data_IF_112290659405
#
_entry.id   IF_112290659405
#
_cell.length_a   1.000
_cell.length_b   1.000
_cell.length_c   1.000
_cell.angle_alpha   90.00
_cell.angle_beta   90.00
_cell.angle_gamma   90.00
#
_symmetry.space_group_name_H-M   'P 1'
#
loop_
_entity.id
_entity.type
_entity.pdbx_description
1 polymer ?
#
# COMPACT_ATOMS: atom_id res chain seq x y z
N UNK A 1 -7.43 4.45 -13.92
CA UNK A 1 -7.81 4.74 -12.68
C UNK A 1 -7.08 4.06 -11.85
N UNK A 2 -6.88 4.26 -10.32
CA UNK A 2 -5.61 3.43 -9.49
C UNK A 2 -6.39 3.39 -8.12
N UNK A 3 -6.41 2.16 -7.63
CA UNK A 3 -6.71 1.68 -5.95
C UNK A 3 -5.44 1.23 -5.74
N UNK A 4 -5.58 1.58 -4.50
CA UNK A 4 -5.11 0.92 -3.19
C UNK A 4 -5.63 0.72 -1.91
N UNK A 5 -5.65 -0.35 -1.03
CA UNK A 5 -5.87 -0.98 0.34
C UNK A 5 -4.74 -1.57 0.99
N UNK A 6 -4.98 -0.70 2.46
CA UNK A 6 -4.00 -1.53 3.03
C UNK A 6 -5.00 -2.57 3.92
N UNK A 7 -4.22 -3.73 3.79
CA UNK A 7 -4.83 -5.46 4.18
C UNK A 7 -4.09 -5.58 5.69
N UNK A 8 -5.11 -5.26 6.79
CA UNK A 8 -4.51 -5.98 8.09
C UNK A 8 -5.36 -6.12 9.10
N UNK A 9 -5.01 -7.36 10.13
CA UNK A 9 -5.93 -7.40 10.86
C UNK A 9 -6.89 -6.62 11.89
N UNK A 10 -7.88 -6.98 12.80
CA UNK A 10 -8.28 -5.98 13.01
C UNK A 10 -8.47 -4.65 13.27
N UNK A 11 -7.71 -3.83 14.70
CA UNK A 11 -8.11 -2.38 14.31
C UNK A 11 -6.85 -1.61 13.85
N UNK A 12 -5.27 -2.54 14.02
CA UNK A 12 -4.51 -1.88 12.95
C UNK A 12 -3.40 -2.66 13.31
N UNK A 13 -2.12 -2.41 13.42
CA UNK A 13 -0.90 -3.05 13.67
C UNK A 13 -0.03 -2.47 14.68
N UNK A 14 0.65 -3.51 15.35
CA UNK A 14 1.02 -3.49 17.00
C UNK A 14 2.51 -2.68 16.41
N UNK A 15 2.77 -1.54 17.10
CA UNK A 15 3.89 -0.52 17.38
C UNK A 15 5.27 -1.49 17.39
N UNK A 16 5.69 -2.22 17.49
CA UNK A 16 6.29 -3.71 17.91
C UNK A 16 7.72 -3.42 16.65
N UNK A 17 7.48 -2.74 15.74
CA UNK A 17 8.27 -3.01 15.12
C UNK A 17 8.78 -4.21 13.63
N UNK A 18 7.69 -4.93 13.93
CA UNK A 18 7.38 -6.51 13.00
C UNK A 18 6.36 -6.70 12.82
N UNK A 19 5.33 -6.15 13.39
CA UNK A 19 3.75 -6.07 12.86
C UNK A 19 3.47 -5.99 11.29
N UNK A 20 2.82 -6.34 10.13
CA UNK A 20 2.73 -6.31 9.09
C UNK A 20 1.54 -6.18 8.44
N UNK A 21 1.29 -5.17 7.08
CA UNK A 21 0.00 -5.02 6.85
C UNK A 21 0.57 -5.49 5.07
N UNK A 22 -0.48 -5.75 4.30
CA UNK A 22 -0.41 -6.49 2.99
C UNK A 22 -1.27 -4.96 2.56
N UNK A 23 -0.19 -4.46 1.68
CA UNK A 23 -0.61 -2.97 1.02
C UNK A 23 -0.77 -3.74 -0.69
N UNK A 24 -2.46 -3.70 -0.72
CA UNK A 24 -2.63 -3.94 -2.53
C UNK A 24 -2.72 -2.90 -3.33
N UNK A 25 -2.21 -2.85 -4.43
CA UNK A 25 -2.48 -2.09 -5.10
C UNK A 25 -2.97 -2.21 -6.77
N UNK A 26 -4.24 -1.42 -7.65
CA UNK A 26 -4.73 -2.07 -8.41
C UNK A 26 -4.76 -0.90 -9.61
N UNK A 27 -4.48 -1.02 -10.58
CA UNK A 27 -4.43 -0.24 -11.96
C UNK A 27 -5.48 -0.46 -12.86
N UNK A 28 -6.42 -0.08 -13.67
CA UNK A 28 -7.19 -0.29 -14.39
C UNK A 28 -7.27 1.17 -15.01
N UNK A 29 -7.66 0.51 -16.45
CA UNK A 29 -8.18 1.97 -17.32
C UNK A 29 -9.88 2.54 -16.81
N UNK A 30 -10.12 3.42 -17.85
CA UNK A 30 -11.52 4.19 -17.63
C UNK A 30 -12.75 2.90 -17.84
N UNK A 31 -12.24 1.91 -18.33
CA UNK A 31 -13.38 0.94 -18.79
C UNK A 31 -12.90 -0.35 -17.94
N UNK A 32 -12.40 -0.37 -16.62
CA UNK A 32 -12.28 -1.47 -16.06
C UNK A 32 -11.19 -2.55 -16.65
N UNK A 33 -10.51 -2.28 -17.54
CA UNK A 33 -9.55 -3.41 -18.69
C UNK A 33 -8.23 -3.25 -17.34
N UNK A 34 -7.79 -4.27 -16.93
CA UNK A 34 -6.86 -4.25 -15.70
C UNK A 34 -5.28 -3.55 -16.89
N UNK A 35 -4.79 -2.86 -16.09
CA UNK A 35 -3.44 -2.15 -17.01
C UNK A 35 -2.28 -3.01 -16.42
N UNK A 36 -1.36 -4.58 -17.48
CA UNK A 36 -0.75 -5.10 -16.91
C UNK A 36 0.91 -3.93 -17.09
N UNK A 37 1.88 -4.30 -16.70
CA UNK A 37 2.92 -3.95 -16.35
C UNK A 37 3.70 -1.94 -15.93
N UNK A 38 2.08 -2.36 -15.18
CA UNK A 38 2.63 -0.40 -14.74
C UNK A 38 3.29 -0.07 -13.80
N UNK A 39 4.65 0.72 -13.90
CA UNK A 39 5.30 0.83 -12.80
C UNK A 39 4.35 1.89 -11.81
N UNK A 40 5.05 1.58 -10.38
CA UNK A 40 3.45 2.17 -9.28
C UNK A 40 5.11 2.40 -8.65
N UNK A 41 4.94 3.46 -7.96
CA UNK A 41 5.69 4.11 -6.91
C UNK A 41 4.99 4.50 -5.68
N UNK A 42 5.54 3.77 -4.90
CA UNK A 42 4.99 3.96 -3.28
C UNK A 42 6.04 4.82 -2.28
N UNK A 43 4.88 5.45 -1.44
CA UNK A 43 5.29 5.84 -0.36
C UNK A 43 4.90 5.78 1.15
N UNK A 44 5.19 6.21 2.39
CA UNK A 44 4.37 6.07 3.55
C UNK A 44 5.14 7.03 4.40
N UNK A 45 4.31 7.59 5.27
CA UNK A 45 4.69 8.09 6.05
C UNK A 45 5.33 7.98 7.55
N UNK A 46 4.61 6.58 7.93
CA UNK A 46 5.43 5.99 8.93
C UNK A 46 5.40 4.53 8.71
N UNK A 47 6.28 3.56 9.31
CA UNK A 47 7.11 2.33 8.95
C UNK A 47 7.82 1.78 7.52
N UNK A 48 7.86 0.91 7.44
CA UNK A 48 8.67 0.63 6.10
C UNK A 48 7.84 -0.23 5.26
N UNK A 49 8.07 0.25 3.91
CA UNK A 49 7.33 -0.51 2.97
C UNK A 49 8.26 -1.76 2.46
N UNK A 50 8.18 -2.40 2.03
CA UNK A 50 9.08 -3.77 1.60
C UNK A 50 9.67 -3.73 -0.40
N UNK A 51 8.74 -3.44 -0.60
CA UNK A 51 9.34 -2.74 -1.98
C UNK A 51 8.55 -1.53 -1.91
N UNK A 52 8.88 -0.29 -2.87
CA UNK A 52 8.35 0.90 -2.51
C UNK A 52 8.58 1.09 -4.36
N UNK A 53 8.64 0.47 -4.99
CA UNK A 53 7.79 -0.08 -6.71
C UNK A 53 7.88 -0.91 -7.32
N UNK A 54 6.49 -1.31 -7.47
CA UNK A 54 5.87 -2.38 -7.84
C UNK A 54 5.46 -2.60 -9.42
N UNK A 55 5.06 -3.05 -10.00
CA UNK A 55 5.10 -3.64 -11.34
C UNK A 55 3.47 -4.33 -11.59
N UNK A 56 2.41 -3.80 -11.66
CA UNK A 56 1.12 -4.41 -12.36
C UNK A 56 1.39 -5.51 -12.98
N UNK A 57 1.17 -7.40 -12.54
CA UNK A 57 1.12 -8.54 -13.19
C UNK A 57 -0.40 -8.55 -14.27
N UNK A 58 -0.64 -9.36 -14.33
CA UNK A 58 -1.62 -9.94 -15.80
C UNK A 58 -3.07 -9.64 -15.40
N UNK A 59 -3.39 -9.84 -13.48
CA UNK A 59 -4.74 -9.56 -12.86
C UNK A 59 -4.48 -7.20 -13.29
N UNK A 60 -3.80 -6.77 -13.53
CA UNK A 60 -3.74 -5.30 -13.23
C UNK A 60 -3.00 -4.73 -11.75
N UNK A 61 -2.77 -6.02 -10.70
CA UNK A 61 -2.46 -5.69 -9.25
C UNK A 61 -1.10 -6.06 -9.19
N UNK A 62 -0.78 -5.59 -7.88
CA UNK A 62 0.52 -5.76 -7.19
C UNK A 62 0.53 -5.58 -5.86
N UNK A 63 1.15 -6.00 -5.06
CA UNK A 63 1.66 -5.98 -3.55
C UNK A 63 2.61 -5.86 -3.25
N UNK A 64 2.83 -5.14 -2.04
CA UNK A 64 4.05 -4.76 -1.29
C UNK A 64 3.61 -4.89 0.28
N UNK A 65 4.17 -4.79 1.38
CA UNK A 65 4.50 -5.07 2.55
C UNK A 65 4.70 -3.36 3.29
N UNK A 66 3.55 -3.44 4.55
CA UNK A 66 3.67 -2.23 5.03
C UNK A 66 4.65 -3.03 6.64
N UNK A 67 5.92 -2.93 7.12
CA UNK A 67 6.17 -3.28 8.34
C UNK A 67 5.73 -2.05 9.31
N UNK A 68 5.17 -2.02 10.38
CA UNK A 68 4.92 -1.05 11.28
C UNK A 68 6.21 -0.36 12.17
N UNK A 69 6.59 1.04 12.57
CA UNK A 69 7.63 1.15 13.49
C UNK A 69 7.46 0.94 15.05
N UNK A 70 7.61 2.10 15.43
CA UNK A 70 7.85 1.17 17.23
C UNK A 70 6.88 2.91 17.51
N UNK A 71 6.33 3.71 16.49
CA UNK A 71 6.04 5.00 17.34
C UNK A 71 4.62 4.71 17.03
N UNK A 72 3.53 4.80 17.87
CA UNK A 72 1.93 4.64 17.71
C UNK A 72 1.13 6.02 16.29
N UNK A 73 0.12 5.68 15.72
CA UNK A 73 -0.12 7.03 14.64
C UNK A 73 -1.08 5.81 13.77
N UNK A 74 -1.26 7.20 12.73
CA UNK A 74 -1.23 6.46 10.78
C UNK A 74 -0.32 6.37 10.43
N UNK A 75 -0.01 5.06 9.53
CA UNK A 75 0.58 4.94 8.46
C UNK A 75 -0.12 5.57 7.57
N UNK A 76 0.26 6.74 6.76
CA UNK A 76 -0.45 7.00 4.82
C UNK A 76 0.47 6.42 4.07
N UNK A 77 -0.22 5.55 3.45
CA UNK A 77 0.61 4.84 2.07
C UNK A 77 0.03 5.62 0.49
N UNK A 78 0.97 6.34 0.24
CA UNK A 78 0.20 6.53 -1.57
C UNK A 78 0.95 5.92 -2.25
N UNK A 79 0.49 5.37 -3.11
CA UNK A 79 0.74 4.58 -4.69
C UNK A 79 0.28 6.38 -5.85
N UNK A 80 1.50 6.17 -6.76
CA UNK A 80 1.37 6.94 -8.02
C UNK A 80 1.88 6.06 -8.96
N UNK A 81 0.84 6.35 -9.95
CA UNK A 81 1.30 5.53 -11.58
C UNK A 81 0.85 6.80 -12.12
N UNK A 82 2.25 7.12 -12.71
CA UNK A 82 2.12 8.04 -14.04
C UNK A 82 2.47 9.41 -13.13
N UNK A 83 1.04 9.86 -13.52
CA UNK A 83 0.57 11.41 -12.71
C UNK A 83 -0.76 11.10 -11.97
N UNK A 84 -1.42 9.77 -11.38
CA UNK A 84 -2.10 9.72 -10.96
C UNK A 84 -2.05 9.24 -9.43
N UNK A 85 -2.53 9.32 -8.52
CA UNK A 85 -1.81 8.93 -6.80
C UNK A 85 -3.52 8.46 -6.17
N UNK A 86 -3.09 7.61 -5.71
CA UNK A 86 -4.22 6.91 -4.62
C UNK A 86 -3.55 7.07 -3.23
N UNK A 87 -4.11 6.97 -2.14
CA UNK A 87 -3.85 7.00 -0.83
C UNK A 87 -4.56 5.84 0.43
N UNK A 88 -3.98 5.07 0.69
CA UNK A 88 -4.71 4.21 2.10
C UNK A 88 -4.19 4.61 3.01
N UNK A 89 -4.73 4.01 4.14
CA UNK A 89 -4.44 4.62 5.79
C UNK A 89 -4.22 3.39 6.22
N UNK A 90 -2.81 2.72 7.26
CA UNK A 90 -2.76 1.82 8.34
C UNK A 90 -2.76 2.58 9.44
N UNK A 91 -3.66 2.14 10.68
CA UNK A 91 -3.32 2.32 12.07
C UNK A 91 -2.53 1.58 12.74
N UNK A 92 -1.31 2.45 13.27
CA UNK A 92 -0.10 1.38 13.84
C UNK A 92 -0.42 1.83 15.54
N UNK A 93 -0.85 1.28 16.69
CA UNK A 93 -1.85 1.31 17.54
C UNK A 93 -0.89 0.47 19.09
N UNK A 94 -0.58 0.86 19.95
CA UNK A 94 -0.52 -0.12 21.05
C UNK A 94 -1.77 -0.77 21.85
N UNK A 95 -1.07 -2.33 21.90
CA UNK A 95 -2.32 -3.10 22.23
C UNK A 95 -1.77 -3.55 23.66
#
# INVERSE_FOLDING_TARGET
>A
MLGIQGLFGGAGLQNDGASQATIRVEVYTVDSIPVVGAVITLTTTQGTLGAVSLTTGAAGSATTTLTSGITTGTAYITATVDNVSASTSVPIINF
#
